data_IF_635840465033
#
_entry.id   IF_635840465033
#
_cell.length_a   1.000
_cell.length_b   1.000
_cell.length_c   1.000
_cell.angle_alpha   90.00
_cell.angle_beta   90.00
_cell.angle_gamma   90.00
#
_symmetry.space_group_name_H-M   'P 1'
#
loop_
_entity.id
_entity.type
_entity.pdbx_description
1 polymer ?
#
# COMPACT_ATOMS: atom_id res chain seq x y z
N UNK A 1 -0.26 -2.44 6.82
CA UNK A 1 -0.43 -3.92 6.45
C UNK A 1 -1.34 -3.74 4.48
N UNK A 2 -1.12 -4.79 3.93
CA UNK A 2 -1.51 -5.04 2.71
C UNK A 2 -2.11 -5.99 2.56
N UNK A 3 -3.23 -6.48 2.05
CA UNK A 3 -3.98 -7.57 1.65
C UNK A 3 -3.17 -8.10 0.66
N UNK A 4 -1.97 -8.96 0.85
CA UNK A 4 -1.21 -9.72 -0.14
C UNK A 4 -0.60 -11.31 1.15
N UNK A 5 -0.55 -12.21 0.23
CA UNK A 5 -0.33 -12.64 -1.14
C UNK A 5 -1.86 -12.31 -2.26
N UNK A 6 -1.97 -12.06 -3.17
CA UNK A 6 -3.15 -12.10 -3.94
C UNK A 6 -3.22 -13.33 -4.81
N UNK A 7 -4.35 -13.99 -5.11
CA UNK A 7 -4.58 -15.12 -5.86
C UNK A 7 -3.85 -14.62 -7.55
N UNK A 8 -2.73 -15.58 -7.84
CA UNK A 8 -2.42 -15.65 -9.06
C UNK A 8 -2.91 -15.45 -10.25
N UNK A 9 -4.30 -15.79 -10.16
CA UNK A 9 -4.63 -16.27 -11.73
C UNK A 9 -6.24 -15.20 -11.09
N UNK A 10 -5.95 -14.38 -10.51
CA UNK A 10 -6.37 -13.21 -10.24
C UNK A 10 -6.49 -11.88 -11.28
N UNK A 11 -7.93 -11.53 -12.46
CA UNK A 11 -7.78 -10.89 -12.99
C UNK A 11 -8.37 -9.29 -13.19
N UNK A 12 -8.37 -9.06 -12.02
CA UNK A 12 -9.12 -7.58 -12.11
C UNK A 12 -7.59 -6.75 -12.65
N UNK A 13 -8.87 -5.07 -13.50
CA UNK A 13 -7.93 -3.92 -13.85
C UNK A 13 -6.74 -3.99 -12.91
N UNK A 14 -5.61 -3.76 -13.03
CA UNK A 14 -4.37 -2.72 -11.81
C UNK A 14 -4.53 -2.40 -10.87
N UNK A 15 -5.34 -0.94 -11.21
CA UNK A 15 -6.06 0.19 -10.28
C UNK A 15 -7.06 -0.70 -9.27
N UNK A 16 -7.88 -1.42 -10.20
CA UNK A 16 -8.57 -2.45 -8.48
C UNK A 16 -7.96 -2.92 -7.72
N UNK A 17 -6.78 -3.28 -8.29
CA UNK A 17 -6.70 -5.06 -7.63
C UNK A 17 -5.31 -4.16 -6.31
N UNK A 18 -4.77 -2.78 -7.30
CA UNK A 18 -4.09 -2.16 -6.28
C UNK A 18 -4.96 -1.68 -4.82
N UNK A 19 -6.46 -0.99 -5.25
CA UNK A 19 -7.59 -0.42 -3.92
C UNK A 19 -7.49 -1.45 -2.98
N UNK A 20 -7.51 -2.90 -3.47
CA UNK A 20 -7.72 -3.71 -2.76
C UNK A 20 -6.66 -4.50 -2.19
N UNK A 21 -5.99 -4.27 -2.47
CA UNK A 21 -4.36 -4.77 -1.97
C UNK A 21 -3.98 -3.47 -0.33
N UNK A 22 -4.26 -2.46 -0.85
CA UNK A 22 -4.12 -1.15 -0.06
C UNK A 22 -5.49 -0.82 1.29
N UNK A 23 -6.03 -1.79 0.61
CA UNK A 23 -7.94 -1.50 1.79
C UNK A 23 -7.92 -0.34 1.53
N UNK A 24 -8.56 0.09 0.36
CA UNK A 24 -9.10 1.94 0.08
C UNK A 24 -10.48 2.02 0.60
N UNK A 25 -10.93 0.96 -0.01
CA UNK A 25 -12.71 0.85 -0.30
C UNK A 25 -13.04 0.26 0.87
N UNK A 26 -12.51 -0.14 2.08
CA UNK A 26 -13.22 -1.11 3.35
C UNK A 26 -14.19 0.45 3.81
N UNK A 27 -15.01 -0.53 4.17
CA UNK A 27 -16.14 0.40 5.35
C UNK A 27 -15.11 0.88 6.42
N UNK A 28 -16.25 1.99 7.22
CA UNK A 28 -15.16 2.78 8.12
C UNK A 28 -15.48 1.60 9.33
N UNK A 29 -16.18 0.90 9.80
CA UNK A 29 -15.76 -0.44 10.58
C UNK A 29 -14.30 -1.04 10.71
N UNK A 30 -14.13 -1.52 9.35
CA UNK A 30 -12.71 -2.14 8.97
C UNK A 30 -11.51 -0.93 9.25
N UNK A 31 -11.66 0.19 8.58
CA UNK A 31 -10.53 1.35 8.97
C UNK A 31 -10.44 1.28 10.60
N UNK A 32 -11.55 2.06 11.50
CA UNK A 32 -11.14 1.75 12.45
C UNK A 32 -10.80 0.36 13.41
N UNK A 33 -11.09 -0.90 12.96
CA UNK A 33 -10.28 -1.58 13.38
C UNK A 33 -9.32 -2.10 13.14
N UNK A 34 -8.37 -1.54 11.83
CA UNK A 34 -7.12 -1.26 10.77
C UNK A 34 -6.49 0.16 11.79
N UNK A 35 -6.99 1.05 12.03
CA UNK A 35 -6.13 2.02 12.92
C UNK A 35 -5.66 1.76 14.18
N UNK A 36 -6.83 0.71 15.12
CA UNK A 36 -6.40 0.17 16.37
C UNK A 36 -5.16 -0.86 16.48
N UNK A 37 -5.79 -1.65 15.33
CA UNK A 37 -4.49 -2.49 15.09
C UNK A 37 -2.55 -2.01 14.98
N UNK A 38 -3.14 -0.91 14.13
CA UNK A 38 -1.58 -0.23 14.11
C UNK A 38 -1.48 0.83 15.12
N UNK A 39 -2.14 1.65 15.98
CA UNK A 39 -2.26 1.88 17.37
C UNK A 39 -1.21 1.01 18.30
N UNK A 40 -2.28 0.06 18.53
CA UNK A 40 -1.95 -0.49 19.49
C UNK A 40 -0.06 -1.34 19.04
N UNK A 41 -0.32 -1.99 17.84
CA UNK A 41 1.64 -1.94 17.62
C UNK A 41 2.34 -1.12 17.89
N UNK A 42 1.89 -0.32 17.28
CA UNK A 42 3.14 1.10 17.49
C UNK A 42 3.70 1.19 19.17
N UNK A 43 2.34 1.49 19.50
CA UNK A 43 2.76 1.87 21.16
C UNK A 43 3.34 0.61 22.32
N UNK A 44 3.22 -0.71 21.39
CA UNK A 44 3.99 -1.57 22.30
C UNK A 44 4.66 -1.64 21.76
N UNK A 45 5.15 -1.24 20.64
CA UNK A 45 6.85 -0.81 20.19
C UNK A 45 7.90 0.14 20.72
N UNK A 46 7.01 1.25 21.30
CA UNK A 46 7.26 2.02 22.21
C UNK A 46 7.84 1.72 23.20
N UNK A 47 7.06 0.71 24.05
CA UNK A 47 7.42 0.21 25.40
C UNK A 47 8.31 -1.15 25.52
N UNK A 48 8.42 -1.77 24.39
CA UNK A 48 9.61 -2.94 24.24
C UNK A 48 10.17 -2.67 22.47
N UNK A 49 11.32 -2.55 22.76
CA UNK A 49 12.56 -1.64 21.66
C UNK A 49 12.58 -3.63 20.11
N UNK A 50 12.20 -4.48 21.01
CA UNK A 50 12.86 -5.46 20.17
C UNK A 50 11.26 -5.68 19.37
N UNK A 51 10.13 -5.82 20.05
CA UNK A 51 8.83 -5.51 19.44
C UNK A 51 9.02 -4.15 18.02
N UNK A 52 9.68 -3.22 18.40
CA UNK A 52 9.84 -2.59 16.97
C UNK A 52 10.43 -2.65 16.58
N UNK A 53 11.58 -3.08 16.41
CA UNK A 53 12.52 -4.72 15.72
C UNK A 53 12.15 -5.15 14.55
N UNK A 54 11.02 -6.18 15.47
CA UNK A 54 10.10 -6.84 14.92
C UNK A 54 8.61 -6.30 13.82
N UNK A 55 8.23 -5.19 14.18
CA UNK A 55 7.43 -4.57 13.26
C UNK A 55 7.88 -4.10 11.89
N UNK A 56 8.86 -3.33 12.03
CA UNK A 56 9.66 -2.60 11.11
C UNK A 56 10.05 -3.99 10.24
N UNK A 57 10.89 -5.11 10.52
CA UNK A 57 11.47 -6.73 9.70
C UNK A 57 9.56 -7.30 9.26
N UNK A 58 9.22 -7.69 9.52
CA UNK A 58 8.31 -7.93 9.31
C UNK A 58 6.48 -7.58 9.20
N UNK A 59 7.11 -5.82 9.31
CA UNK A 59 5.69 -5.00 9.07
C UNK A 59 5.84 -4.49 7.89
N UNK A 60 6.70 -3.80 7.64
CA UNK A 60 7.22 -2.83 6.43
C UNK A 60 7.97 -3.48 5.52
N UNK A 61 9.11 -4.02 6.47
CA UNK A 61 10.10 -4.42 4.98
C UNK A 61 9.40 -6.00 4.53
N UNK A 62 9.03 -6.68 5.03
CA UNK A 62 7.80 -7.86 4.50
C UNK A 62 6.41 -6.95 3.89
N UNK A 63 5.70 -6.76 3.60
CA UNK A 63 4.95 -5.99 2.98
C UNK A 63 5.16 -5.44 1.52
N UNK A 64 6.77 -4.89 1.69
CA UNK A 64 7.06 -4.30 0.86
C UNK A 64 7.49 -5.12 -0.59
N UNK A 65 8.32 -6.27 0.25
CA UNK A 65 8.43 -7.21 -0.58
C UNK A 65 7.78 -8.12 -1.07
N UNK A 66 6.85 -8.41 -0.82
CA UNK A 66 5.62 -9.12 -0.43
C UNK A 66 4.30 -8.38 -2.05
N UNK A 67 4.56 -7.22 -2.07
CA UNK A 67 3.90 -5.86 -3.22
C UNK A 67 4.95 -6.39 -4.64
N UNK A 68 6.20 -5.93 -3.94
CA UNK A 68 7.53 -6.24 -5.51
C UNK A 68 6.65 -7.43 -6.02
N UNK A 69 7.09 -8.70 -4.99
CA UNK A 69 6.33 -10.20 -5.80
C UNK A 69 5.32 -9.93 -6.64
N UNK A 70 3.95 -9.18 -6.23
CA UNK A 70 2.84 -9.01 -7.04
C UNK A 70 3.01 -8.50 -8.01
N UNK A 71 3.96 -7.15 -8.15
CA UNK A 71 4.38 -6.62 -9.33
C UNK A 71 5.11 -7.26 -9.76
N UNK A 72 6.32 -7.81 -9.65
CA UNK A 72 6.73 -8.56 -10.74
C UNK A 72 6.00 -9.76 -10.94
N UNK A 73 5.09 -10.49 -10.56
CA UNK A 73 4.40 -11.27 -11.43
C UNK A 73 3.11 -10.77 -12.72
N UNK A 74 2.76 -9.19 -12.11
CA UNK A 74 2.28 -8.72 -12.87
C UNK A 74 2.87 -8.06 -14.61
N UNK A 75 3.96 -7.84 -14.10
CA UNK A 75 5.04 -7.54 -15.39
C UNK A 75 5.43 -8.93 -16.14
N UNK A 76 5.64 -10.28 -15.41
CA UNK A 76 5.78 -11.36 -16.20
C UNK A 76 4.33 -11.76 -17.13
N UNK A 77 3.44 -11.25 -16.43
CA UNK A 77 1.70 -11.41 -17.02
C UNK A 77 1.94 -10.37 -18.22
N UNK A 78 2.59 -9.43 -18.63
CA UNK A 78 3.01 -8.27 -19.53
C UNK A 78 2.04 -7.46 -19.26
N UNK A 79 1.68 -7.00 -18.34
CA UNK A 79 0.58 -6.34 -17.72
C UNK A 79 1.14 -4.49 -17.25
N UNK A 80 1.87 -4.58 -17.02
CA UNK A 80 2.91 -3.72 -17.13
C UNK A 80 4.70 -3.85 -16.89
N UNK A 81 5.01 -2.21 -17.39
CA UNK A 81 6.42 -2.28 -17.49
C UNK A 81 6.54 -1.91 -16.43
N UNK A 82 7.81 -2.26 -15.67
CA UNK A 82 8.60 -1.82 -14.37
C UNK A 82 10.02 -2.41 -14.21
N UNK A 83 11.31 -1.37 -14.52
CA UNK A 83 12.57 -2.26 -14.42
C UNK A 83 13.03 -2.53 -13.04
N UNK A 84 12.58 -1.94 -11.72
CA UNK A 84 12.63 -2.20 -10.57
C UNK A 84 11.54 -2.70 -9.90
N UNK A 85 10.56 -3.84 -9.47
CA UNK A 85 10.16 -4.35 -8.36
C UNK A 85 9.97 -3.42 -7.19
N UNK A 86 11.31 -3.89 -6.69
CA UNK A 86 11.28 -3.05 -5.22
C UNK A 86 11.47 -1.80 -5.08
N UNK A 87 12.33 -0.68 -5.90
CA UNK A 87 11.91 0.31 -6.07
C UNK A 87 10.41 0.57 -6.46
N UNK A 88 9.48 0.44 -7.27
CA UNK A 88 8.64 0.37 -7.45
C UNK A 88 7.24 0.49 -6.68
N UNK A 89 7.33 -1.03 -5.45
CA UNK A 89 6.69 -1.32 -4.47
C UNK A 89 7.23 0.00 -2.94
N UNK A 90 8.44 0.48 -3.18
CA UNK A 90 9.36 1.33 -2.09
C UNK A 90 8.09 2.71 -2.92
N UNK A 91 8.01 2.89 -3.77
CA UNK A 91 7.52 4.63 -4.22
C UNK A 91 5.79 4.56 -4.24
N UNK A 92 5.28 3.26 -4.49
CA UNK A 92 3.87 3.06 -4.25
C UNK A 92 3.45 3.28 -2.44
N UNK A 93 4.07 2.63 -2.09
CA UNK A 93 3.53 2.40 -0.64
C UNK A 93 4.12 3.72 0.12
N UNK A 94 5.19 4.53 -0.48
CA UNK A 94 5.48 6.17 0.29
C UNK A 94 4.06 7.01 -0.06
N UNK A 95 3.69 6.68 -2.13
CA UNK A 95 2.34 7.51 -2.05
C UNK A 95 1.41 7.24 -1.18
N UNK A 96 1.19 6.14 -0.90
CA UNK A 96 -0.24 5.45 -0.25
C UNK A 96 -0.50 5.61 1.18
N UNK A 97 1.27 5.37 1.78
CA UNK A 97 1.14 5.45 3.72
C UNK A 97 1.46 6.91 3.48
N UNK A 98 1.88 7.74 2.96
CA UNK A 98 1.92 9.06 3.26
C UNK A 98 0.95 9.98 3.11
N UNK A 99 -0.16 9.35 2.82
CA UNK A 99 -1.53 10.08 2.71
C UNK A 99 -2.46 9.53 3.83
N UNK A 100 -2.02 8.37 4.22
CA UNK A 100 -2.74 7.33 5.16
C UNK A 100 -2.28 7.43 6.62
N UNK A 101 -1.42 8.05 6.97
CA UNK A 101 -0.69 7.74 8.32
C UNK A 101 -0.47 9.24 9.04
N UNK A 102 -1.38 9.51 9.87
CA UNK A 102 -1.11 10.49 10.48
C UNK A 102 -0.15 10.67 11.52
N UNK A 103 0.77 11.68 11.26
CA UNK A 103 1.85 11.12 12.62
C UNK A 103 1.46 11.59 13.87
N UNK A 104 1.98 11.47 14.84
CA UNK A 104 1.50 11.76 16.27
C UNK A 104 1.73 13.28 16.36
N UNK A 105 0.38 13.62 16.69
CA UNK A 105 0.78 14.68 16.96
C UNK A 105 -0.32 15.90 16.17
N UNK A 106 -0.14 15.18 14.66
CA UNK A 106 -1.02 16.22 13.58
C UNK A 106 -2.17 15.79 13.82
N UNK A 107 -3.73 16.25 13.20
CA UNK A 107 -4.33 16.33 13.10
C UNK A 107 -4.15 15.42 11.52
N UNK A 108 -5.04 14.35 11.17
CA UNK A 108 -5.08 14.35 9.80
C UNK A 108 -5.57 15.63 8.82
N UNK A 109 -4.71 15.62 8.19
CA UNK A 109 -4.80 17.05 7.23
C UNK A 109 -5.88 17.03 5.90
N UNK A 110 -6.10 15.98 6.24
CA UNK A 110 -8.11 15.82 5.02
C UNK A 110 -8.89 16.24 6.12
N UNK A 111 -9.63 17.05 5.04
CA UNK A 111 -10.71 17.76 5.52
C UNK A 111 -11.86 16.94 5.71
N UNK A 112 -12.40 15.82 4.77
CA UNK A 112 -12.56 14.71 5.05
C UNK A 112 -12.70 13.29 4.59
N UNK A 113 -13.13 12.28 4.54
CA UNK A 113 -12.74 10.87 4.19
C UNK A 113 -12.51 10.69 2.56
N UNK A 114 -13.61 11.29 2.24
CA UNK A 114 -13.69 11.64 0.57
C UNK A 114 -12.52 11.96 0.11
N UNK A 115 -12.02 12.92 0.66
CA UNK A 115 -10.56 13.64 0.38
C UNK A 115 -9.62 12.88 -0.06
N UNK A 116 -9.04 12.45 1.17
CA UNK A 116 -8.43 11.86 1.22
C UNK A 116 -8.56 10.31 0.33
N UNK A 117 -9.64 9.47 0.00
CA UNK A 117 -9.84 8.55 -0.53
C UNK A 117 -9.46 9.20 -2.05
N UNK A 118 -10.32 10.27 -2.44
CA UNK A 118 -9.75 10.75 -4.03
C UNK A 118 -9.02 10.81 -4.03
N UNK A 119 -7.57 11.12 -3.10
CA UNK A 119 -5.93 11.41 -3.21
C UNK A 119 -5.62 10.13 -3.23
N UNK A 120 -6.38 9.17 -2.57
CA UNK A 120 -5.50 7.60 -2.78
C UNK A 120 -5.44 6.86 -3.70
N UNK A 121 -6.89 7.25 -4.42
CA UNK A 121 -7.27 6.61 -6.45
C UNK A 121 -6.26 7.23 -7.08
N UNK A 122 -6.06 9.04 -6.51
CA UNK A 122 -4.93 9.82 -8.08
C UNK A 122 -3.78 8.71 -7.70
N UNK A 123 -3.52 8.75 -6.25
CA UNK A 123 -2.22 7.89 -6.75
C UNK A 123 -1.86 6.49 -7.10
N UNK A 124 -2.60 5.65 -7.27
CA UNK A 124 -2.78 4.46 -7.65
C UNK A 124 -2.88 5.07 -9.21
N UNK A 125 -4.32 5.85 -9.65
CA UNK A 125 -4.24 6.13 -11.00
C UNK A 125 -2.39 6.56 -11.92
N UNK A 126 -2.15 7.51 -10.71
CA UNK A 126 -0.80 8.44 -11.57
C UNK A 126 0.71 6.84 -11.41
N UNK A 127 0.56 5.97 -10.59
CA UNK A 127 1.51 4.80 -10.34
C UNK A 127 1.03 3.96 -11.63
N UNK A 128 -0.31 3.79 -11.68
CA UNK A 128 -0.56 2.62 -13.03
C UNK A 128 -0.52 3.05 -13.93
N UNK A 129 -0.50 4.42 -14.65
CA UNK A 129 0.00 5.37 -15.83
C UNK A 129 1.29 5.17 -15.90
N UNK A 130 2.05 5.32 -14.81
CA UNK A 130 3.32 5.09 -14.95
C UNK A 130 4.21 4.13 -15.08
N UNK A 131 3.36 3.05 -14.85
CA UNK A 131 3.88 1.84 -15.26
C UNK A 131 3.21 0.44 -16.51
N UNK A 132 2.46 1.43 -17.15
CA UNK A 132 2.07 1.31 -18.42
C UNK A 132 2.87 0.72 -19.42
N UNK A 133 2.55 -0.58 -20.20
CA UNK A 133 3.52 -1.11 -21.02
C UNK A 133 3.81 -0.24 -22.19
N UNK A 134 4.95 0.02 -22.15
CA UNK A 134 5.44 1.51 -23.25
C UNK A 134 5.12 0.56 -24.66
N UNK A 135 4.62 0.59 -25.58
CA UNK A 135 4.49 0.17 -27.23
C UNK A 135 5.65 0.57 -27.82
N UNK A 136 7.36 -0.31 -27.65
CA UNK A 136 8.09 -0.29 -28.27
C UNK A 136 7.69 -0.14 -30.30
N UNK A 137 7.66 1.74 -30.50
CA UNK A 137 7.66 1.70 -31.62
C UNK A 137 8.75 1.28 -32.76
#
# INVERSE_FOLDING_TARGET
MLALPRDPDENLPLDEALEQIFMIDIDEAAERDREAFIHFAVNEAQQFPEMASLLRTHGAEQSRQMLADWLRLQQKRGLIDIDDAISGARMLMNMIFGAMISHPGKLNDWPDRETRLRHLRQCIAIFVAGVQPHRKL
#
